data_IF_086905017368
#
_entry.id   IF_086905017368
#
_cell.length_a   1.000
_cell.length_b   1.000
_cell.length_c   1.000
_cell.angle_alpha   90.00
_cell.angle_beta   90.00
_cell.angle_gamma   90.00
#
_symmetry.space_group_name_H-M   'P 1'
#
loop_
_entity.id
_entity.type
_entity.pdbx_description
1 polymer ?
#
# COMPACT_ATOMS: atom_id res chain seq x y z
N UNK A 1 14.74 63.41 15.17
CA UNK A 1 14.90 61.93 14.17
C UNK A 1 14.08 60.66 14.48
N UNK A 2 13.32 60.97 13.85
CA UNK A 2 12.09 59.42 13.85
C UNK A 2 12.24 58.82 12.35
N UNK A 3 12.72 57.66 12.41
CA UNK A 3 12.90 56.27 11.86
C UNK A 3 11.47 55.93 10.80
N UNK A 4 11.46 56.31 10.11
CA UNK A 4 10.38 55.63 9.08
C UNK A 4 10.42 54.42 9.01
N UNK A 5 9.70 53.13 9.53
CA UNK A 5 9.80 51.88 9.26
C UNK A 5 9.50 51.21 8.04
N UNK A 6 10.54 51.43 6.56
CA UNK A 6 10.24 50.75 5.21
C UNK A 6 8.99 49.05 5.94
N UNK A 7 8.45 49.92 5.57
CA UNK A 7 6.76 48.91 5.22
C UNK A 7 7.08 47.48 4.32
N UNK A 8 6.75 46.35 4.33
CA UNK A 8 7.42 45.30 3.72
C UNK A 8 6.20 45.53 2.33
N UNK A 9 6.46 45.69 0.72
CA UNK A 9 6.01 45.59 -0.27
C UNK A 9 4.94 44.63 -0.51
N UNK A 10 5.24 43.57 -0.43
CA UNK A 10 3.95 42.44 -0.54
C UNK A 10 2.77 42.84 0.80
N UNK A 11 2.88 43.70 1.55
CA UNK A 11 1.76 43.48 2.74
C UNK A 11 0.77 45.02 2.37
N UNK A 12 1.32 45.73 0.78
CA UNK A 12 0.32 47.12 1.09
C UNK A 12 -0.84 46.46 0.59
N UNK A 13 -1.12 45.69 -0.09
CA UNK A 13 -2.48 45.25 -0.45
C UNK A 13 -3.14 45.11 0.84
N UNK A 14 -2.95 44.90 2.24
CA UNK A 14 -3.62 43.89 3.24
C UNK A 14 -4.14 45.61 3.77
N UNK A 15 -3.04 46.77 3.78
CA UNK A 15 -3.15 47.67 4.58
C UNK A 15 -4.22 48.89 4.20
N UNK A 16 -4.35 48.41 2.96
CA UNK A 16 -5.72 49.92 2.37
C UNK A 16 -6.56 48.91 2.52
N UNK A 17 -7.14 47.57 3.29
CA UNK A 17 -8.67 47.14 3.58
C UNK A 17 -9.25 47.97 4.57
N UNK A 18 -10.70 47.58 4.24
CA UNK A 18 -11.56 47.93 5.69
C UNK A 18 -11.63 46.89 6.78
N UNK A 19 -11.52 47.30 7.58
CA UNK A 19 -11.06 46.39 9.24
C UNK A 19 -11.87 45.39 9.08
N UNK A 20 -13.07 45.12 8.53
CA UNK A 20 -14.01 43.51 8.43
C UNK A 20 -13.26 42.71 7.20
N UNK A 21 -12.79 43.66 6.09
CA UNK A 21 -11.69 42.53 5.35
C UNK A 21 -10.62 41.84 5.76
N UNK A 22 -9.81 42.47 7.03
CA UNK A 22 -8.99 41.96 7.15
C UNK A 22 -8.90 41.14 8.40
N UNK A 23 -9.62 41.45 9.29
CA UNK A 23 -10.20 40.56 10.19
C UNK A 23 -10.68 38.73 9.61
N UNK A 24 -11.90 39.02 8.49
CA UNK A 24 -11.89 37.83 7.56
C UNK A 24 -10.46 37.08 6.87
N UNK A 25 -10.08 37.89 6.57
CA UNK A 25 -8.54 37.24 5.87
C UNK A 25 -7.92 36.90 6.76
N UNK A 26 -7.70 37.74 8.22
CA UNK A 26 -6.32 37.07 9.17
C UNK A 26 -7.17 35.41 9.84
N UNK A 27 -8.56 35.11 10.06
CA UNK A 27 -9.37 33.91 10.52
C UNK A 27 -8.84 33.21 9.52
N UNK A 28 -9.57 33.40 7.95
CA UNK A 28 -9.44 32.33 7.23
C UNK A 28 -7.58 31.92 7.23
N UNK A 29 -7.04 32.50 7.13
CA UNK A 29 -5.26 32.04 6.93
C UNK A 29 -4.56 31.26 8.32
N UNK A 30 -5.89 31.87 9.95
CA UNK A 30 -5.41 31.48 11.03
C UNK A 30 -6.15 29.81 10.76
N UNK A 31 -7.08 29.69 10.54
CA UNK A 31 -7.73 28.20 10.60
C UNK A 31 -7.25 27.11 9.27
N UNK A 32 -7.57 27.75 7.94
CA UNK A 32 -7.00 26.91 6.95
C UNK A 32 -5.61 26.65 6.98
N UNK A 33 -4.12 27.15 7.32
CA UNK A 33 -2.88 27.10 7.35
C UNK A 33 -2.58 25.53 8.20
N UNK A 34 -3.21 25.32 10.05
CA UNK A 34 -2.95 24.30 10.55
C UNK A 34 -4.34 23.21 9.56
N UNK A 35 -5.24 23.34 9.44
CA UNK A 35 -6.24 22.46 8.87
C UNK A 35 -5.40 21.86 7.61
N UNK A 36 -4.79 22.72 6.83
CA UNK A 36 -4.14 21.71 5.22
C UNK A 36 -2.68 21.23 6.00
N UNK A 37 -2.26 21.88 6.61
CA UNK A 37 -0.91 21.94 6.50
C UNK A 37 -1.15 20.30 7.99
N UNK A 38 -1.64 19.98 8.96
CA UNK A 38 -1.46 19.31 9.80
C UNK A 38 -2.50 18.06 9.06
N UNK A 39 -3.38 18.32 8.23
CA UNK A 39 -4.48 16.88 7.67
C UNK A 39 -3.57 16.54 6.62
N UNK A 40 -3.12 17.39 5.39
CA UNK A 40 -1.93 17.33 4.37
C UNK A 40 -1.05 16.23 4.81
N UNK A 41 0.05 16.60 5.79
CA UNK A 41 1.39 16.16 6.17
C UNK A 41 0.62 15.54 7.06
N UNK A 42 -0.05 14.89 8.17
CA UNK A 42 -0.32 13.68 8.42
C UNK A 42 -0.64 12.01 7.51
N UNK A 43 -2.09 13.15 6.81
CA UNK A 43 -2.07 11.75 5.91
C UNK A 43 -0.68 11.11 4.50
N UNK A 44 -0.30 12.57 4.25
CA UNK A 44 1.37 11.68 3.55
C UNK A 44 1.59 11.15 4.32
N UNK A 45 2.44 11.27 5.37
CA UNK A 45 3.20 10.37 6.63
C UNK A 45 2.36 9.27 6.70
N UNK A 46 1.06 9.04 7.78
CA UNK A 46 0.62 8.07 7.23
C UNK A 46 0.46 7.07 6.45
N UNK A 47 0.09 7.57 4.94
CA UNK A 47 -0.18 6.86 3.77
C UNK A 47 1.58 6.29 3.21
N UNK A 48 2.42 7.03 4.03
CA UNK A 48 3.67 6.51 3.82
C UNK A 48 4.52 5.45 4.75
N UNK A 49 4.01 5.44 6.07
CA UNK A 49 3.93 4.32 6.85
C UNK A 49 3.28 2.88 6.37
N UNK A 50 1.98 3.71 6.38
CA UNK A 50 1.31 2.22 5.94
C UNK A 50 1.12 1.45 4.92
N UNK A 51 2.31 2.16 4.00
CA UNK A 51 2.48 1.69 2.91
C UNK A 51 3.77 1.04 3.08
N UNK A 52 4.77 1.55 3.72
CA UNK A 52 5.81 1.07 3.79
C UNK A 52 5.73 -0.64 4.84
N UNK A 53 4.93 -0.66 5.72
CA UNK A 53 4.46 -1.72 6.74
C UNK A 53 4.07 -3.18 5.51
N UNK A 54 2.89 -2.40 4.49
CA UNK A 54 2.44 -3.20 3.58
C UNK A 54 3.58 -3.90 2.74
N UNK A 55 4.54 -3.20 2.40
CA UNK A 55 5.99 -3.64 1.86
C UNK A 55 6.29 -5.06 2.56
N UNK A 56 6.78 -4.59 4.02
CA UNK A 56 7.22 -5.54 4.90
C UNK A 56 6.20 -6.74 4.96
N UNK A 57 4.85 -6.33 5.55
CA UNK A 57 4.19 -7.69 5.71
C UNK A 57 3.80 -8.38 4.10
N UNK A 58 3.80 -7.91 2.75
CA UNK A 58 4.09 -9.00 1.97
C UNK A 58 5.19 -9.39 1.45
N UNK A 59 5.87 -8.85 1.77
CA UNK A 59 7.70 -10.08 2.00
C UNK A 59 7.46 -10.79 3.00
N UNK A 60 7.13 -10.71 3.99
CA UNK A 60 6.78 -11.55 4.91
C UNK A 60 5.65 -12.65 4.76
N UNK A 61 4.70 -12.47 3.84
CA UNK A 61 3.43 -13.41 3.67
C UNK A 61 3.95 -14.09 2.52
N UNK A 62 4.89 -13.79 1.36
CA UNK A 62 5.64 -14.26 0.32
C UNK A 62 6.25 -15.89 1.01
N UNK A 63 6.86 -15.30 1.94
CA UNK A 63 8.17 -16.79 2.55
C UNK A 63 7.13 -17.78 3.26
N UNK A 64 5.54 -17.04 3.61
CA UNK A 64 4.72 -18.47 4.07
C UNK A 64 4.23 -19.03 2.93
N UNK A 65 4.26 -18.54 1.86
CA UNK A 65 4.33 -19.02 0.41
C UNK A 65 5.45 -20.05 0.23
N UNK A 66 6.40 -19.35 0.11
CA UNK A 66 7.63 -20.32 -0.11
C UNK A 66 7.34 -21.64 0.73
N UNK A 67 7.05 -21.11 2.55
CA UNK A 67 7.27 -22.25 2.86
C UNK A 67 5.99 -23.74 2.59
N UNK A 68 4.89 -22.80 2.37
CA UNK A 68 3.51 -23.87 1.67
C UNK A 68 3.76 -25.07 0.43
N UNK A 69 4.53 -24.17 -0.53
CA UNK A 69 5.84 -24.60 -1.38
C UNK A 69 6.40 -25.69 -0.91
N UNK A 70 7.31 -25.61 -0.24
CA UNK A 70 8.20 -27.00 0.02
C UNK A 70 7.59 -27.77 1.12
N UNK A 71 6.42 -27.30 1.86
CA UNK A 71 5.82 -28.37 2.56
C UNK A 71 6.17 -29.54 1.87
N UNK A 72 5.23 -30.37 0.57
CA UNK A 72 5.37 -31.29 -0.04
C UNK A 72 6.81 -31.94 -0.43
N UNK A 73 7.31 -30.86 -1.08
CA UNK A 73 8.99 -31.12 -1.40
C UNK A 73 9.48 -31.84 -0.23
N UNK A 74 9.70 -31.37 0.99
CA UNK A 74 10.12 -31.91 1.80
C UNK A 74 9.71 -33.11 2.75
N UNK A 75 8.06 -33.83 2.64
CA UNK A 75 7.40 -34.93 2.16
C UNK A 75 7.80 -35.40 1.45
N UNK A 76 8.24 -35.65 0.45
CA UNK A 76 8.78 -36.28 -0.52
C UNK A 76 10.52 -36.43 -0.18
N UNK A 77 10.90 -35.71 -0.12
CA UNK A 77 12.07 -36.17 0.58
C UNK A 77 12.30 -36.88 1.51
N UNK A 78 11.44 -36.80 2.90
CA UNK A 78 11.43 -37.76 3.58
C UNK A 78 11.21 -39.49 3.52
N UNK A 79 10.32 -39.73 2.67
CA UNK A 79 9.72 -40.09 2.24
C UNK A 79 10.45 -41.25 0.85
N UNK A 80 11.37 -40.18 0.43
CA UNK A 80 12.14 -41.16 -0.63
C UNK A 80 13.67 -41.83 0.33
N UNK A 81 14.04 -41.14 1.36
CA UNK A 81 14.71 -41.60 2.16
C UNK A 81 14.69 -42.80 2.65
N UNK A 82 13.65 -42.65 3.36
CA UNK A 82 12.79 -44.19 3.38
C UNK A 82 13.00 -45.34 2.89
N UNK A 83 12.78 -44.87 1.30
CA UNK A 83 12.43 -46.06 0.34
C UNK A 83 13.71 -46.30 0.20
N UNK A 84 14.93 -45.67 0.00
CA UNK A 84 16.33 -45.62 -0.72
C UNK A 84 17.41 -46.57 0.65
N UNK A 85 16.71 -46.73 1.50
CA UNK A 85 17.37 -48.28 2.17
C UNK A 85 16.32 -49.10 1.99
N UNK A 86 15.37 -48.96 1.83
CA UNK A 86 14.65 -50.45 1.52
C UNK A 86 14.99 -51.40 0.59
N UNK A 87 15.31 -52.71 1.19
CA UNK A 87 15.69 -53.76 0.87
C UNK A 87 15.55 -54.66 -0.86
N UNK A 88 13.96 -54.37 -0.69
CA UNK A 88 14.07 -54.47 -2.42
C UNK A 88 14.49 -53.14 -3.36
N UNK A 89 14.10 -52.28 -3.27
CA UNK A 89 14.79 -51.06 -3.90
C UNK A 89 16.20 -51.42 -4.21
N UNK A 90 17.17 -51.19 -2.89
CA UNK A 90 18.35 -51.48 -2.91
C UNK A 90 19.25 -52.78 -3.83
N UNK A 91 18.23 -53.87 -3.48
CA UNK A 91 18.52 -54.98 -4.18
C UNK A 91 18.16 -54.56 -6.05
N UNK A 92 17.30 -54.03 -5.90
CA UNK A 92 16.79 -53.98 -7.48
C UNK A 92 18.18 -53.09 -8.29
N UNK A 93 18.56 -52.11 -7.56
CA UNK A 93 19.92 -51.42 -7.93
C UNK A 93 20.99 -52.14 -7.94
N UNK A 94 20.89 -53.11 -6.98
CA UNK A 94 22.25 -53.80 -7.30
C UNK A 94 22.13 -54.91 -8.43
N UNK A 95 21.32 -55.37 -8.93
CA UNK A 95 20.78 -56.22 -9.92
C UNK A 95 21.19 -55.39 -11.11
N UNK A 96 20.86 -54.52 -11.13
CA UNK A 96 20.94 -52.82 -12.50
C UNK A 96 22.27 -52.84 -12.83
N UNK A 97 23.05 -52.39 -11.52
CA UNK A 97 24.46 -52.27 -11.62
C UNK A 97 25.38 -53.08 -12.11
N UNK A 98 25.39 -54.63 -11.85
CA UNK A 98 25.59 -55.76 -12.71
C UNK A 98 25.58 -56.03 -13.52
N UNK A 99 24.46 -55.16 -14.39
CA UNK A 99 23.90 -55.19 -15.72
C UNK A 99 22.80 -56.46 -15.96
N UNK A 100 22.18 -57.02 -14.93
CA UNK A 100 21.41 -57.91 -14.94
C UNK A 100 19.91 -57.08 -15.28
N UNK A 101 18.91 -58.09 -15.60
CA UNK A 101 17.53 -57.42 -15.80
C UNK A 101 16.85 -57.59 -14.16
N UNK A 102 16.26 -57.20 -13.86
CA UNK A 102 15.24 -58.11 -12.93
C UNK A 102 14.15 -58.34 -13.35
N UNK A 103 14.19 -59.65 -12.61
CA UNK A 103 13.21 -60.85 -12.81
C UNK A 103 11.38 -60.21 -12.46
N UNK A 104 11.08 -60.26 -13.53
CA UNK A 104 9.16 -59.85 -13.52
C UNK A 104 8.82 -59.39 -12.06
N UNK A 105 8.66 -60.47 -11.19
CA UNK A 105 8.37 -60.33 -9.88
C UNK A 105 8.87 -59.46 -9.12
N UNK A 106 10.39 -59.11 -9.31
CA UNK A 106 10.88 -58.35 -8.26
C UNK A 106 10.65 -57.07 -9.11
N UNK A 107 10.51 -56.71 -10.37
CA UNK A 107 10.21 -55.81 -11.07
C UNK A 107 8.92 -54.93 -10.97
N UNK A 108 7.84 -56.03 -10.41
CA UNK A 108 6.41 -55.97 -9.77
C UNK A 108 6.41 -55.43 -8.37
N UNK A 109 7.16 -56.27 -7.21
CA UNK A 109 7.61 -55.72 -6.20
C UNK A 109 8.12 -54.05 -6.37
N UNK A 110 9.20 -53.53 -7.04
CA UNK A 110 9.47 -52.33 -6.94
C UNK A 110 8.32 -51.18 -7.36
N UNK A 111 8.05 -52.02 -8.64
CA UNK A 111 6.78 -51.10 -9.07
C UNK A 111 5.45 -50.41 -8.19
N UNK A 112 5.30 -51.83 -7.53
CA UNK A 112 4.00 -51.54 -6.38
C UNK A 112 4.43 -50.54 -5.46
N UNK A 113 6.16 -50.68 -4.61
CA UNK A 113 6.22 -49.90 -3.24
C UNK A 113 6.13 -48.48 -4.24
N UNK A 114 6.46 -48.26 -5.85
CA UNK A 114 6.51 -46.76 -5.88
C UNK A 114 5.22 -46.16 -6.16
N UNK A 115 4.54 -47.35 -6.73
CA UNK A 115 2.72 -46.96 -6.55
C UNK A 115 2.05 -46.37 -5.77
N UNK A 116 2.41 -47.05 -4.05
CA UNK A 116 2.38 -46.88 -3.02
C UNK A 116 2.86 -45.32 -2.49
N UNK A 117 4.13 -45.47 -2.61
CA UNK A 117 4.40 -43.74 -2.53
C UNK A 117 3.78 -43.09 -3.39
N UNK A 118 3.67 -43.10 -4.71
CA UNK A 118 2.83 -41.78 -5.30
C UNK A 118 1.35 -41.93 -5.04
N UNK A 119 0.95 -43.11 -4.19
CA UNK A 119 -0.99 -42.84 -3.58
C UNK A 119 -0.53 -41.87 -2.50
N UNK A 120 0.22 -42.95 -1.59
CA UNK A 120 0.70 -42.40 -0.42
C UNK A 120 0.73 -40.75 0.02
N UNK A 121 1.74 -40.11 -0.88
CA UNK A 121 2.03 -38.52 -0.73
C UNK A 121 1.44 -37.86 -1.96
N UNK A 122 -0.09 -38.56 -2.68
CA UNK A 122 -0.23 -37.37 -3.67
C UNK A 122 0.22 -36.66 -4.90
N UNK A 123 1.65 -37.59 -5.34
CA UNK A 123 2.63 -36.84 -6.11
C UNK A 123 2.34 -37.82 -7.46
N UNK A 124 3.02 -37.21 -8.41
CA UNK A 124 3.03 -37.64 -9.90
C UNK A 124 3.56 -38.53 -10.52
N UNK A 125 5.09 -38.80 -9.86
CA UNK A 125 6.17 -39.58 -9.87
C UNK A 125 6.74 -40.17 -9.17
N UNK A 126 7.16 -41.55 -9.60
CA UNK A 126 8.33 -42.06 -8.88
C UNK A 126 9.25 -43.18 -9.61
N UNK A 127 9.86 -43.08 -9.54
CA UNK A 127 10.95 -43.59 -10.25
C UNK A 127 12.45 -44.02 -10.16
N UNK A 128 13.11 -45.44 -10.07
CA UNK A 128 13.56 -46.08 -10.06
C UNK A 128 15.08 -46.13 -10.77
N UNK A 129 16.04 -45.40 -10.84
CA UNK A 129 17.07 -45.43 -12.00
C UNK A 129 18.33 -45.59 -11.74
N UNK A 130 19.29 -46.11 -12.53
CA UNK A 130 20.47 -46.84 -12.19
C UNK A 130 21.39 -45.64 -12.56
N UNK A 131 22.73 -45.90 -12.34
CA UNK A 131 23.93 -45.26 -12.21
C UNK A 131 24.24 -44.50 -14.02
N UNK A 132 23.72 -45.76 -14.90
CA UNK A 132 24.11 -45.37 -16.14
C UNK A 132 22.70 -44.82 -16.58
N UNK A 133 21.60 -44.04 -15.74
CA UNK A 133 20.45 -43.12 -16.23
C UNK A 133 19.81 -44.12 -16.95
N UNK A 134 19.58 -45.32 -16.77
CA UNK A 134 18.72 -46.41 -17.01
C UNK A 134 17.46 -46.33 -15.72
N UNK A 135 16.33 -46.22 -16.80
CA UNK A 135 15.37 -46.88 -15.94
C UNK A 135 14.60 -48.13 -15.46
N UNK A 136 15.03 -48.24 -14.09
CA UNK A 136 14.72 -49.91 -13.48
C UNK A 136 13.55 -50.07 -13.47
N UNK A 137 12.84 -49.30 -12.95
CA UNK A 137 11.25 -49.20 -12.82
C UNK A 137 10.78 -47.99 -12.73
N UNK A 138 9.44 -47.78 -12.70
CA UNK A 138 8.30 -46.31 -12.39
C UNK A 138 7.07 -46.57 -12.17
N UNK A 139 6.50 -46.08 -11.35
CA UNK A 139 5.35 -46.13 -10.76
C UNK A 139 3.91 -46.40 -11.77
N UNK A 140 4.25 -45.50 -12.89
CA UNK A 140 2.87 -45.05 -14.36
C UNK A 140 3.39 -45.89 -15.28
N UNK A 141 3.02 -45.64 -16.60
CA UNK A 141 3.35 -46.30 -17.75
C UNK A 141 5.02 -47.02 -17.66
N UNK A 142 5.06 -48.46 -18.08
CA UNK A 142 6.06 -49.08 -17.90
C UNK A 142 7.41 -48.56 -18.72
N UNK A 143 8.56 -47.44 -18.38
CA UNK A 143 9.52 -46.87 -19.09
C UNK A 143 10.92 -48.34 -18.89
N UNK A 144 11.14 -49.30 -18.36
CA UNK A 144 12.08 -49.95 -17.86
C UNK A 144 12.48 -50.03 -19.11
N UNK A 145 13.95 -49.98 -19.02
CA UNK A 145 14.97 -49.97 -20.08
C UNK A 145 15.39 -48.54 -20.46
N UNK A 146 14.45 -47.48 -20.62
CA UNK A 146 14.65 -46.56 -21.03
C UNK A 146 15.60 -45.56 -20.56
N UNK A 147 16.45 -45.00 -21.48
CA UNK A 147 17.50 -44.10 -20.85
C UNK A 147 17.35 -42.88 -20.56
N UNK A 148 17.57 -41.77 -19.32
CA UNK A 148 16.98 -40.34 -19.16
C UNK A 148 18.62 -39.69 -20.00
N UNK A 149 18.45 -39.70 -20.93
CA UNK A 149 19.77 -38.87 -21.81
C UNK A 149 20.33 -37.54 -21.97
N UNK A 150 18.92 -36.97 -21.49
CA UNK A 150 19.22 -35.67 -21.90
C UNK A 150 18.54 -35.00 -21.05
N UNK A 151 18.58 -33.33 -20.62
CA UNK A 151 18.02 -31.94 -20.27
C UNK A 151 18.85 -31.92 -19.03
N UNK A 152 17.71 -30.93 -18.01
CA UNK A 152 18.71 -30.93 -16.50
C UNK A 152 18.49 -31.86 -15.68
N UNK A 153 17.58 -32.71 -15.45
CA UNK A 153 16.88 -33.85 -14.44
C UNK A 153 18.17 -34.92 -14.54
N UNK A 154 18.88 -34.99 -16.27
CA UNK A 154 19.65 -35.98 -16.28
C UNK A 154 20.83 -35.31 -15.47
N UNK A 155 21.16 -34.50 -15.37
CA UNK A 155 22.53 -33.35 -15.14
C UNK A 155 21.96 -33.04 -13.33
N UNK A 156 21.24 -33.34 -12.88
CA UNK A 156 20.56 -33.21 -11.61
C UNK A 156 20.78 -34.60 -10.77
N UNK A 157 20.49 -36.14 -11.50
CA UNK A 157 20.54 -37.24 -11.53
C UNK A 157 22.26 -37.75 -10.46
N UNK A 158 22.91 -37.05 -12.12
CA UNK A 158 24.57 -37.23 -12.13
C UNK A 158 24.95 -36.43 -10.60
N UNK A 159 24.55 -34.87 -10.33
CA UNK A 159 25.21 -34.65 -9.37
C UNK A 159 24.89 -34.93 -7.88
N UNK A 160 23.61 -35.77 -7.93
CA UNK A 160 23.01 -36.66 -6.38
C UNK A 160 23.73 -38.29 -6.57
N UNK A 161 24.17 -38.59 -7.86
CA UNK A 161 24.95 -39.87 -7.53
C UNK A 161 26.42 -39.20 -7.23
N UNK A 162 27.12 -38.09 -7.46
CA UNK A 162 28.65 -37.77 -7.51
C UNK A 162 28.52 -37.74 -6.10
N UNK A 163 27.89 -36.09 -5.59
CA UNK A 163 27.48 -35.97 -4.55
C UNK A 163 26.81 -37.42 -3.01
N UNK A 164 26.48 -37.91 -3.67
CA UNK A 164 25.67 -38.94 -2.77
C UNK A 164 24.88 -38.04 -1.96
N UNK A 165 24.38 -37.35 -2.50
CA UNK A 165 23.45 -36.08 -1.25
C UNK A 165 22.25 -35.90 -2.36
N UNK A 166 21.17 -35.96 -1.37
CA UNK A 166 19.56 -35.82 -1.80
C UNK A 166 19.79 -34.09 -2.52
N UNK A 167 18.79 -34.34 -3.55
CA UNK A 167 18.83 -33.04 -4.30
C UNK A 167 17.37 -32.87 -4.89
N UNK A 168 16.69 -31.35 -4.31
CA UNK A 168 15.29 -31.20 -4.51
C UNK A 168 15.82 -29.86 -5.02
N UNK A 169 14.60 -29.92 -6.84
CA UNK A 169 14.72 -28.92 -8.04
C UNK A 169 13.52 -28.71 -8.39
N UNK A 170 13.61 -27.32 -8.55
CA UNK A 170 12.57 -27.24 -9.87
C UNK A 170 12.60 -27.23 -11.20
N UNK A 171 12.22 -28.05 -11.27
CA UNK A 171 12.33 -28.04 -13.27
C UNK A 171 11.20 -27.86 -14.39
N UNK A 172 11.44 -27.65 -15.71
CA UNK A 172 10.17 -27.64 -16.79
C UNK A 172 10.21 -29.18 -17.14
N UNK A 173 9.17 -29.93 -17.32
CA UNK A 173 8.63 -30.68 -17.75
C UNK A 173 7.66 -30.23 -18.81
N UNK A 174 8.55 -31.28 -20.26
CA UNK A 174 7.80 -30.56 -21.58
C UNK A 174 6.81 -31.93 -21.61
N UNK A 175 5.76 -31.21 -22.64
CA UNK A 175 4.19 -32.08 -22.75
C UNK A 175 4.76 -33.63 -23.06
N UNK A 176 5.49 -33.67 -24.10
CA UNK A 176 6.14 -35.08 -24.23
C UNK A 176 6.26 -35.98 -23.64
N UNK A 177 7.40 -35.46 -22.38
CA UNK A 177 7.67 -36.04 -21.50
C UNK A 177 6.39 -36.39 -20.21
N UNK A 178 5.37 -35.44 -20.19
CA UNK A 178 3.97 -36.07 -19.57
C UNK A 178 3.59 -36.80 -20.29
N UNK A 179 3.68 -37.04 -21.53
CA UNK A 179 2.81 -37.79 -22.73
C UNK A 179 2.98 -39.21 -22.29
N UNK A 180 4.53 -39.23 -22.49
CA UNK A 180 5.41 -40.51 -22.43
C UNK A 180 5.11 -41.00 -21.18
N UNK A 181 5.44 -40.64 -19.56
CA UNK A 181 4.94 -40.46 -18.31
C UNK A 181 3.51 -41.42 -18.25
N UNK A 182 2.65 -40.63 -18.55
CA UNK A 182 1.40 -40.61 -18.59
C UNK A 182 0.46 -40.61 -16.77
N UNK A 183 1.26 -39.24 -15.84
CA UNK A 183 1.18 -39.52 -14.51
C UNK A 183 -0.33 -39.20 -14.79
N UNK A 184 -0.76 -39.68 -13.24
CA UNK A 184 -2.37 -39.01 -12.63
C UNK A 184 -2.26 -37.81 -12.73
N UNK A 185 -3.23 -37.09 -13.71
CA UNK A 185 -3.22 -34.96 -13.53
C UNK A 185 -4.34 -34.70 -12.52
N UNK A 186 -4.53 -33.91 -12.14
CA UNK A 186 -5.35 -33.11 -11.95
C UNK A 186 -5.78 -32.44 -12.91
N UNK A 187 -7.22 -31.75 -12.72
CA UNK A 187 -8.66 -31.47 -14.03
C UNK A 187 -7.70 -29.75 -14.14
N UNK A 188 -7.46 -30.15 -15.71
CA UNK A 188 -6.85 -28.80 -16.40
C UNK A 188 -5.15 -28.73 -16.14
N UNK A 189 -4.61 -29.82 -15.84
CA UNK A 189 -2.92 -29.70 -15.85
C UNK A 189 -2.45 -30.24 -17.04
N UNK A 190 -3.52 -30.42 -18.17
CA UNK A 190 -3.39 -31.51 -19.46
C UNK A 190 -2.98 -31.53 -20.89
N UNK A 191 -2.27 -30.09 -21.00
CA UNK A 191 -1.92 -29.48 -22.47
C UNK A 191 -0.62 -28.85 -22.78
N UNK A 192 0.19 -28.17 -21.80
CA UNK A 192 0.90 -27.59 -21.91
C UNK A 192 2.45 -27.91 -21.32
N UNK A 193 3.92 -27.57 -21.34
CA UNK A 193 5.18 -27.81 -20.71
C UNK A 193 4.18 -27.86 -19.09
N UNK A 194 4.88 -28.07 -17.92
CA UNK A 194 4.48 -27.89 -16.88
C UNK A 194 5.73 -28.28 -15.91
N UNK A 195 5.47 -27.23 -14.75
CA UNK A 195 6.26 -27.20 -13.51
C UNK A 195 6.16 -28.12 -12.84
N UNK A 196 7.29 -28.83 -12.71
CA UNK A 196 7.52 -29.80 -11.60
C UNK A 196 8.23 -29.60 -10.42
N UNK A 197 8.07 -30.08 -9.76
CA UNK A 197 9.24 -30.16 -8.55
C UNK A 197 10.01 -31.72 -8.21
N UNK A 198 11.39 -31.84 -8.24
CA UNK A 198 12.01 -33.48 -7.94
C UNK A 198 12.09 -33.14 -6.55
N UNK A 199 11.99 -34.86 -6.19
CA UNK A 199 13.05 -35.06 -5.12
C UNK A 199 14.46 -36.10 -5.62
N UNK A 200 15.83 -36.00 -5.66
CA UNK A 200 16.47 -36.93 -6.51
C UNK A 200 16.98 -37.26 -4.83
N UNK A 201 16.91 -38.81 -3.99
CA UNK A 201 17.65 -39.30 -3.84
C UNK A 201 19.01 -40.69 -3.87
N UNK A 202 20.34 -40.64 -3.42
CA UNK A 202 20.80 -41.43 -4.00
C UNK A 202 20.45 -42.80 -3.05
N UNK A 203 20.43 -43.73 -3.71
CA UNK A 203 20.48 -44.70 -3.07
C UNK A 203 22.24 -45.59 -3.05
N UNK A 204 22.20 -46.08 -1.44
CA UNK A 204 23.41 -46.23 -1.18
C UNK A 204 23.47 -48.01 -0.71
N UNK A 205 24.80 -48.61 -1.37
CA UNK A 205 25.04 -50.23 -1.08
C UNK A 205 24.99 -50.27 0.25
N UNK A 206 24.05 -50.93 1.21
CA UNK A 206 24.51 -50.60 2.60
C UNK A 206 26.00 -51.81 3.18
N UNK A 207 26.78 -52.50 2.18
CA UNK A 207 28.08 -52.78 2.61
C UNK A 207 29.31 -51.79 2.42
N UNK A 208 29.24 -51.39 1.28
CA UNK A 208 30.49 -50.08 1.00
C UNK A 208 29.54 -48.51 0.70
N UNK A 209 28.73 -48.59 1.38
CA UNK A 209 28.35 -46.99 1.45
C UNK A 209 28.23 -46.45 -0.43
N UNK A 210 28.75 -46.80 -1.55
CA UNK A 210 28.97 -46.37 -2.70
C UNK A 210 27.18 -45.94 -3.57
N UNK A 211 27.42 -45.12 -4.26
CA UNK A 211 25.88 -44.92 -4.64
C UNK A 211 25.86 -45.87 -5.99
N UNK A 212 24.43 -46.67 -6.02
CA UNK A 212 24.07 -47.64 -7.29
C UNK A 212 23.36 -47.50 -7.75
N UNK A 213 22.22 -46.30 -7.38
CA UNK A 213 21.20 -45.80 -8.13
C UNK A 213 20.72 -44.45 -7.68
N UNK A 214 19.77 -43.83 -8.11
CA UNK A 214 18.90 -42.82 -7.83
C UNK A 214 17.20 -43.19 -7.95
N UNK A 215 16.09 -43.11 -6.38
CA UNK A 215 15.36 -42.94 -6.65
C UNK A 215 14.84 -41.14 -6.95
N UNK A 216 13.80 -41.60 -7.30
CA UNK A 216 13.06 -39.97 -7.91
C UNK A 216 11.51 -39.83 -7.48
N UNK A 217 11.40 -38.65 -7.14
CA UNK A 217 10.28 -38.66 -6.85
C UNK A 217 10.03 -36.62 -7.22
N UNK A 218 8.68 -36.69 -7.76
CA UNK A 218 8.06 -35.90 -8.76
C UNK A 218 6.53 -35.19 -8.52
N UNK A 219 6.88 -34.13 -8.62
CA UNK A 219 5.53 -33.52 -8.07
C UNK A 219 5.09 -32.20 -8.93
N UNK A 220 4.12 -32.57 -9.87
CA UNK A 220 3.69 -31.25 -10.78
C UNK A 220 2.70 -30.28 -9.97
N UNK A 221 3.14 -29.16 -10.36
CA UNK A 221 2.47 -27.68 -9.46
C UNK A 221 1.46 -27.30 -10.45
N UNK A 222 1.46 -26.93 -11.65
CA UNK A 222 0.64 -27.16 -12.53
C UNK A 222 -0.95 -27.73 -11.93
N UNK A 223 -2.44 -26.44 -11.86
CA UNK A 223 -3.03 -26.59 -11.44
C UNK A 223 -3.61 -27.07 -9.92
N UNK A 224 -2.48 -26.98 -9.05
CA UNK A 224 -2.53 -27.41 -7.31
C UNK A 224 -2.65 -26.24 -6.75
N UNK A 225 -4.37 -26.21 -6.57
CA UNK A 225 -4.81 -25.00 -5.66
C UNK A 225 -4.37 -25.19 -4.31
N UNK A 226 -4.01 -26.02 -3.82
CA UNK A 226 -3.75 -26.33 -2.37
C UNK A 226 -2.63 -25.63 -2.10
N UNK A 227 -1.42 -25.49 -2.77
CA UNK A 227 -0.34 -24.22 -2.81
C UNK A 227 -1.21 -22.94 -2.18
N UNK A 228 -1.47 -22.07 -3.21
CA UNK A 228 -2.41 -21.08 -2.85
C UNK A 228 -3.42 -21.20 -1.86
N UNK A 229 -4.24 -21.89 -1.43
CA UNK A 229 -5.40 -22.24 -1.06
C UNK A 229 -4.70 -21.98 0.63
N UNK A 230 -3.79 -22.65 0.73
CA UNK A 230 -2.96 -22.69 1.98
C UNK A 230 -2.71 -21.79 2.69
N UNK A 231 -1.83 -20.62 1.50
CA UNK A 231 -1.48 -19.21 1.80
C UNK A 231 -2.60 -18.66 2.33
N UNK A 232 -3.50 -18.62 1.27
CA UNK A 232 -4.78 -17.54 1.75
C UNK A 232 -5.70 -17.91 2.71
N UNK A 233 -5.65 -19.25 2.88
CA UNK A 233 -6.39 -19.65 4.41
C UNK A 233 -5.89 -19.09 5.75
N UNK A 234 -4.31 -18.68 5.82
CA UNK A 234 -3.39 -18.32 7.17
C UNK A 234 -3.23 -16.63 6.74
N UNK A 235 -4.09 -16.16 5.99
CA UNK A 235 -4.00 -14.40 6.07
C UNK A 235 -5.97 -13.87 5.38
N UNK A 236 -6.95 -15.23 5.47
CA UNK A 236 -8.00 -14.98 4.81
C UNK A 236 -8.24 -14.57 3.80
N UNK A 237 -7.07 -13.37 2.91
CA UNK A 237 -7.86 -12.77 1.56
C UNK A 237 -6.71 -12.69 0.74
N UNK A 238 -7.01 -12.14 -0.30
CA UNK A 238 -5.84 -11.66 -0.94
C UNK A 238 -5.44 -12.65 -2.65
N UNK A 239 -4.51 -12.44 -2.98
CA UNK A 239 -3.66 -12.54 -4.21
C UNK A 239 -3.29 -14.08 -3.99
N UNK A 240 -2.24 -15.15 -4.49
CA UNK A 240 -1.51 -16.16 -3.95
C UNK A 240 -1.39 -16.72 -5.86
N UNK A 241 0.11 -17.42 -6.09
CA UNK A 241 0.46 -17.78 -7.16
C UNK A 241 1.86 -17.99 -7.46
N UNK A 242 1.96 -19.60 -8.18
CA UNK A 242 2.97 -20.11 -8.82
C UNK A 242 3.23 -19.73 -9.90
N UNK A 243 4.50 -19.10 -11.10
CA UNK A 243 4.25 -18.81 -11.94
C UNK A 243 5.55 -19.78 -12.37
N UNK A 244 5.70 -20.10 -13.86
CA UNK A 244 6.70 -20.96 -14.38
C UNK A 244 7.48 -19.43 -15.30
N UNK A 245 8.65 -19.90 -15.03
CA UNK A 245 9.98 -18.89 -16.27
C UNK A 245 10.04 -19.79 -17.21
N UNK A 246 10.26 -19.67 -18.25
CA UNK A 246 10.51 -20.11 -19.77
C UNK A 246 12.09 -19.45 -20.02
N UNK A 247 12.92 -20.60 -20.37
CA UNK A 247 14.56 -19.76 -20.74
C UNK A 247 14.40 -18.36 -21.64
N UNK A 248 13.15 -18.51 -22.84
CA UNK A 248 13.04 -16.74 -23.21
C UNK A 248 12.70 -16.02 -22.38
N UNK A 249 12.51 -16.23 -21.29
CA UNK A 249 12.29 -15.16 -20.21
C UNK A 249 10.36 -15.12 -19.75
N UNK A 250 9.95 -15.26 -21.12
CA UNK A 250 8.19 -15.59 -20.50
C UNK A 250 7.64 -16.52 -19.64
N UNK A 251 6.94 -15.92 -19.23
CA UNK A 251 5.85 -16.41 -17.75
C UNK A 251 4.69 -16.98 -17.98
N UNK A 252 4.22 -18.29 -17.81
CA UNK A 252 3.08 -18.96 -17.59
C UNK A 252 2.75 -19.11 -15.95
N UNK A 253 1.52 -19.02 -15.77
CA UNK A 253 0.98 -19.34 -14.82
C UNK A 253 0.31 -21.24 -14.31
N UNK A 254 1.37 -21.10 -13.08
CA UNK A 254 0.96 -22.96 -12.78
C UNK A 254 -0.50 -23.03 -12.01
N UNK A 255 -0.58 -22.05 -11.18
CA UNK A 255 -1.63 -22.01 -10.13
C UNK A 255 -2.07 -20.66 -9.24
N UNK A 256 -3.04 -20.19 -8.95
CA UNK A 256 -3.05 -19.28 -8.30
C UNK A 256 -4.39 -19.22 -7.88
N UNK A 257 -4.94 -18.54 -6.96
CA UNK A 257 -6.03 -18.27 -6.09
C UNK A 257 -6.27 -17.14 -5.73
N UNK A 258 -7.46 -16.47 -6.34
CA UNK A 258 -7.93 -15.29 -5.76
C UNK A 258 -9.26 -14.91 -4.63
N UNK A 259 -8.71 -14.52 -3.74
CA UNK A 259 -10.11 -14.13 -2.33
C UNK A 259 -10.21 -12.38 -2.43
N UNK A 260 -11.10 -11.99 -3.17
CA UNK A 260 -11.56 -10.86 -2.37
C UNK A 260 -11.68 -10.24 -1.06
N UNK A 261 -11.50 -9.56 -0.61
CA UNK A 261 -11.39 -8.72 0.49
C UNK A 261 -12.89 -8.65 0.84
N UNK A 262 -13.85 -7.49 0.09
CA UNK A 262 -15.11 -6.87 0.06
C UNK A 262 -16.35 -7.64 -0.10
N UNK A 263 -16.28 -8.57 -0.37
CA UNK A 263 -17.00 -9.94 -0.85
C UNK A 263 -16.87 -11.09 0.24
N UNK A 264 -17.13 -11.16 1.50
CA UNK A 264 -17.36 -12.40 2.73
C UNK A 264 -17.96 -13.61 1.61
N UNK A 265 -18.64 -13.35 0.21
CA UNK A 265 -19.58 -14.69 0.04
C UNK A 265 -19.20 -14.83 -1.36
N UNK A 266 -17.75 -14.30 -2.25
CA UNK A 266 -17.87 -14.91 -3.35
C UNK A 266 -16.42 -16.05 -3.20
N UNK A 267 -16.62 -17.04 -3.71
CA UNK A 267 -15.93 -18.34 -3.84
C UNK A 267 -14.60 -17.72 -4.19
N UNK A 268 -13.50 -18.60 -3.93
CA UNK A 268 -12.19 -18.01 -4.54
C UNK A 268 -11.71 -18.49 -5.97
N UNK A 269 -11.92 -17.59 -6.73
CA UNK A 269 -10.95 -17.42 -7.69
C UNK A 269 -10.44 -17.91 -8.08
N UNK A 270 -9.93 -19.06 -9.43
CA UNK A 270 -8.35 -19.65 -9.48
C UNK A 270 -7.99 -19.22 -11.42
N UNK A 271 -7.13 -19.30 -11.61
CA UNK A 271 -6.73 -19.26 -13.09
C UNK A 271 -6.39 -17.92 -13.03
N UNK A 272 -5.97 -17.17 -12.12
CA UNK A 272 -6.17 -15.54 -12.41
C UNK A 272 -4.93 -14.85 -12.82
N UNK A 273 -4.14 -14.79 -13.58
CA UNK A 273 -3.26 -13.98 -13.97
C UNK A 273 -2.93 -12.81 -13.53
N UNK A 274 -1.64 -12.43 -13.32
CA UNK A 274 -1.12 -10.83 -13.21
C UNK A 274 -1.52 -10.16 -14.22
N UNK A 275 -1.88 -8.77 -13.81
CA UNK A 275 -2.12 -8.04 -15.09
C UNK A 275 -0.71 -7.53 -15.90
N UNK A 276 0.53 -7.25 -14.87
CA UNK A 276 1.58 -7.34 -15.16
C UNK A 276 3.04 -8.34 -14.88
N UNK A 277 3.89 -8.66 -15.35
CA UNK A 277 4.73 -9.73 -14.98
C UNK A 277 6.06 -8.52 -14.76
N UNK A 278 6.26 -7.21 -14.93
CA UNK A 278 7.02 -6.75 -14.15
C UNK A 278 7.74 -7.13 -13.10
N UNK A 279 7.17 -7.55 -12.02
CA UNK A 279 7.48 -7.77 -10.37
C UNK A 279 8.43 -9.19 -10.96
N UNK A 280 7.57 -9.85 -11.88
CA UNK A 280 8.03 -11.55 -12.04
C UNK A 280 9.65 -11.59 -12.65
N UNK A 281 9.48 -10.58 -13.54
CA UNK A 281 11.13 -10.69 -14.09
C UNK A 281 12.37 -9.68 -13.13
N UNK A 282 11.34 -8.97 -12.56
CA UNK A 282 12.52 -8.70 -11.20
C UNK A 282 12.70 -8.90 -10.20
N UNK A 283 11.87 -10.22 -9.89
CA UNK A 283 11.87 -11.01 -8.56
C UNK A 283 12.84 -12.13 -9.18
N UNK A 284 13.03 -12.71 -10.67
CA UNK A 284 14.29 -13.55 -11.42
C UNK A 284 15.23 -13.18 -10.74
N UNK A 285 15.77 -11.99 -11.02
CA UNK A 285 16.83 -11.27 -11.16
C UNK A 285 17.74 -11.13 -9.36
N UNK A 286 17.02 -11.21 -8.38
CA UNK A 286 16.95 -10.81 -7.05
C UNK A 286 17.86 -12.13 -6.47
N UNK A 287 17.89 -13.39 -7.00
CA UNK A 287 18.75 -14.09 -6.53
C UNK A 287 17.91 -14.84 -4.89
N UNK A 288 16.63 -14.97 -4.94
CA UNK A 288 15.67 -15.16 -3.48
C UNK A 288 15.29 -14.30 -2.63
N UNK A 289 15.67 -12.98 -2.78
CA UNK A 289 15.16 -12.02 -2.40
C UNK A 289 13.88 -11.43 -2.66
N UNK A 290 12.41 -10.96 -1.98
CA UNK A 290 11.28 -10.50 -2.18
C UNK A 290 11.16 -9.29 -2.78
N UNK A 291 10.60 -8.86 -4.32
CA UNK A 291 10.49 -7.74 -4.78
C UNK A 291 9.06 -7.43 -4.87
N UNK A 292 9.28 -6.28 -4.50
CA UNK A 292 7.42 -5.90 -4.81
C UNK A 292 7.07 -4.58 -5.75
N UNK A 293 6.24 -4.76 -5.92
CA UNK A 293 5.16 -3.77 -6.96
C UNK A 293 3.50 -3.24 -6.50
N UNK A 294 2.94 -2.37 -6.46
CA UNK A 294 1.64 -2.21 -6.49
C UNK A 294 1.07 -2.31 -7.85
N UNK A 295 -0.16 -3.34 -8.02
CA UNK A 295 -0.66 -3.65 -9.29
C UNK A 295 -2.54 -3.52 -8.64
N UNK A 296 -3.42 -3.63 -9.65
CA UNK A 296 -4.69 -3.61 -9.29
C UNK A 296 -5.23 -4.91 -9.84
N UNK A 297 -5.84 -5.80 -8.89
CA UNK A 297 -6.32 -7.30 -9.77
C UNK A 297 -7.72 -7.06 -9.60
N UNK A 298 -8.65 -6.96 -10.18
CA UNK A 298 -10.32 -7.30 -10.34
C UNK A 298 -10.74 -6.04 -9.45
N UNK A 299 -10.12 -4.77 -10.33
CA UNK A 299 -10.34 -2.98 -9.49
C UNK A 299 -9.97 -3.00 -8.48
N UNK A 300 -9.05 -3.82 -7.23
CA UNK A 300 -9.01 -3.42 -6.04
C UNK A 300 -7.13 -3.61 -6.30
N UNK A 301 -6.51 -2.81 -5.22
CA UNK A 301 -4.79 -2.29 -5.22
C UNK A 301 -4.65 -3.68 -4.32
N UNK A 302 -3.41 -3.92 -4.95
CA UNK A 302 -2.36 -4.95 -4.14
C UNK A 302 -0.84 -4.57 -3.87
N UNK A 303 -0.35 -4.82 -2.60
CA UNK A 303 0.87 -4.76 -2.80
C UNK A 303 1.02 -6.30 -2.76
N UNK A 304 1.97 -6.47 -4.06
CA UNK A 304 2.42 -7.64 -4.63
C UNK A 304 4.13 -7.51 -4.33
N UNK A 305 4.11 -9.23 -3.45
CA UNK A 305 5.33 -9.42 -3.64
C UNK A 305 5.80 -10.99 -3.87
N UNK A 306 7.23 -11.04 -4.77
CA UNK A 306 7.21 -11.98 -5.95
C UNK A 306 8.54 -12.42 -4.97
N UNK A 307 8.90 -13.63 -5.50
CA UNK A 307 10.37 -14.45 -4.57
C UNK A 307 10.60 -15.18 -5.66
N UNK A 308 11.41 -15.68 -6.26
CA UNK A 308 12.13 -16.79 -6.80
C UNK A 308 12.46 -17.74 -6.01
N UNK A 309 12.07 -18.96 -6.34
CA UNK A 309 12.43 -20.09 -5.79
C UNK A 309 14.11 -20.93 -6.31
N UNK A 310 14.27 -21.04 -5.02
CA UNK A 310 15.83 -21.87 -5.72
C UNK A 310 15.68 -22.84 -7.07
N UNK A 311 16.89 -22.72 -7.65
CA UNK A 311 16.87 -23.47 -8.86
C UNK A 311 17.03 -25.17 -8.42
N UNK A 312 18.33 -25.46 -7.30
CA UNK A 312 17.87 -26.95 -6.80
C UNK A 312 18.23 -26.57 -5.02
N UNK A 313 18.49 -27.24 -4.08
CA UNK A 313 19.02 -27.44 -2.83
C UNK A 313 19.10 -28.25 -2.62
N UNK A 314 20.45 -28.63 -2.05
CA UNK A 314 21.31 -30.01 -2.13
C UNK A 314 21.42 -30.11 -0.26
N UNK A 315 20.87 -31.22 -0.11
CA UNK A 315 20.89 -31.94 1.36
C UNK A 315 22.17 -32.27 1.81
N UNK A 316 22.33 -31.62 2.49
CA UNK A 316 23.61 -31.55 3.13
C UNK A 316 23.62 -32.37 4.89
N UNK A 317 24.67 -32.98 5.49
CA UNK A 317 24.63 -33.35 7.08
C UNK A 317 24.44 -31.96 8.02
N UNK A 318 25.21 -30.56 7.73
CA UNK A 318 25.00 -29.68 7.83
C UNK A 318 24.11 -28.79 7.74
N UNK A 319 23.22 -28.85 6.69
CA UNK A 319 22.15 -27.95 6.43
C UNK A 319 22.10 -28.05 4.94
N UNK A 320 20.91 -27.64 4.39
CA UNK A 320 20.33 -27.41 3.07
C UNK A 320 21.04 -26.71 2.45
N UNK A 321 21.36 -26.39 1.56
CA UNK A 321 21.89 -25.27 0.85
C UNK A 321 21.61 -25.37 -0.06
N UNK A 322 20.40 -24.12 -0.43
CA UNK A 322 19.75 -23.92 -2.27
C UNK A 322 21.08 -22.73 -2.95
N UNK A 323 20.43 -23.41 -4.32
CA UNK A 323 21.29 -23.03 -5.16
C UNK A 323 20.53 -22.27 -6.44
N UNK A 324 20.63 -20.52 -6.27
CA UNK A 324 19.85 -19.47 -7.33
C UNK A 324 20.65 -19.63 -8.35
N UNK A 325 20.37 -19.20 -9.49
CA UNK A 325 20.50 -18.81 -10.77
C UNK A 325 19.58 -17.38 -11.69
N UNK A 326 20.07 -16.66 -12.37
CA UNK A 326 19.75 -16.04 -12.96
C UNK A 326 18.20 -16.36 -13.68
N UNK A 327 18.48 -17.68 -13.83
CA UNK A 327 17.27 -18.72 -14.83
C UNK A 327 16.31 -19.04 -13.71
N UNK A 328 15.96 -18.95 -12.50
CA UNK A 328 14.44 -19.09 -12.00
C UNK A 328 13.70 -19.14 -12.81
N UNK A 329 13.17 -20.64 -12.17
CA UNK A 329 12.52 -21.26 -12.90
C UNK A 329 10.79 -21.36 -12.49
N UNK A 330 10.51 -21.47 -11.43
CA UNK A 330 9.65 -20.84 -10.49
C UNK A 330 9.78 -19.74 -9.67
N UNK A 331 8.40 -18.95 -9.59
CA UNK A 331 8.45 -17.51 -9.22
C UNK A 331 7.36 -17.83 -8.43
N UNK A 332 7.02 -17.52 -6.48
CA UNK A 332 5.95 -17.47 -5.73
C UNK A 332 5.66 -15.82 -5.68
N UNK A 333 4.13 -15.49 -5.86
CA UNK A 333 3.99 -14.50 -5.46
C UNK A 333 2.45 -14.64 -4.84
N UNK A 334 2.49 -13.42 -3.80
CA UNK A 334 1.38 -12.95 -3.09
C UNK A 334 1.31 -11.57 -3.46
N UNK A 335 -0.22 -11.30 -3.06
CA UNK A 335 -0.70 -10.01 -3.32
C UNK A 335 -1.77 -10.01 -1.62
N UNK A 336 -0.89 -8.49 -1.36
CA UNK A 336 -1.58 -7.75 0.09
C UNK A 336 -2.71 -6.76 -0.13
N UNK A 337 -4.02 -6.95 0.46
CA UNK A 337 -4.97 -6.14 -0.35
C UNK A 337 -4.82 -4.60 0.64
N UNK A 338 -4.94 -3.86 -0.39
CA UNK A 338 -4.67 -2.42 0.28
C UNK A 338 -5.91 -2.16 1.03
N UNK A 339 -6.92 -2.15 0.41
CA UNK A 339 -8.71 -1.99 0.91
C UNK A 339 -8.58 -1.72 2.48
N UNK A 340 -7.78 -1.99 3.27
CA UNK A 340 -7.85 -1.34 4.38
C UNK A 340 -7.46 0.01 4.22
N UNK A 341 -5.87 -0.05 3.45
CA UNK A 341 -5.31 1.70 3.79
C UNK A 341 -6.50 2.58 2.83
N UNK A 342 -7.05 2.06 1.66
CA UNK A 342 -8.00 2.79 1.31
C UNK A 342 -9.64 3.35 1.45
N UNK A 343 -9.78 2.14 2.61
CA UNK A 343 -10.77 2.68 3.68
C UNK A 343 -10.20 3.60 4.77
N UNK A 344 -8.83 3.90 5.37
CA UNK A 344 -8.80 4.38 6.25
C UNK A 344 -8.07 6.13 5.91
N UNK A 345 -7.75 5.65 4.52
CA UNK A 345 -7.59 7.10 3.34
C UNK A 345 -9.46 7.62 3.36
N UNK A 346 -10.26 7.09 3.00
CA UNK A 346 -11.77 7.64 2.69
C UNK A 346 -12.10 7.96 3.81
N UNK A 347 -11.89 7.41 5.17
CA UNK A 347 -12.60 8.07 6.55
C UNK A 347 -11.72 8.92 6.42
N UNK A 348 -10.04 9.33 6.74
CA UNK A 348 -9.57 10.47 7.05
C UNK A 348 -9.91 11.90 6.20
N UNK A 349 -10.12 11.47 4.83
CA UNK A 349 -11.01 12.62 4.30
C UNK A 349 -12.03 13.39 4.36
N UNK A 350 -13.16 12.05 4.73
CA UNK A 350 -14.42 12.60 5.27
C UNK A 350 -14.16 13.51 6.68
N UNK A 351 -13.42 12.96 7.47
CA UNK A 351 -13.12 13.58 8.73
C UNK A 351 -12.37 15.15 8.49
N UNK A 352 -11.68 14.99 7.64
CA UNK A 352 -10.74 16.52 6.88
C UNK A 352 -12.10 17.38 6.48
N UNK A 353 -13.12 16.81 5.52
CA UNK A 353 -13.93 17.63 5.03
C UNK A 353 -14.90 18.40 6.32
N UNK A 354 -15.24 17.50 7.03
CA UNK A 354 -16.32 17.59 8.64
C UNK A 354 -15.48 19.17 8.73
N UNK A 355 -14.37 18.57 9.36
CA UNK A 355 -13.85 19.49 9.97
C UNK A 355 -13.38 20.90 9.44
N UNK A 356 -13.19 20.91 8.05
CA UNK A 356 -13.36 21.93 7.26
C UNK A 356 -14.82 23.11 7.63
N UNK A 357 -15.85 22.36 7.15
CA UNK A 357 -17.43 22.71 7.13
C UNK A 357 -17.22 23.42 8.30
N UNK A 358 -17.04 22.99 9.33
CA UNK A 358 -17.16 23.13 10.74
C UNK A 358 -16.57 24.43 10.60
N UNK A 359 -15.55 24.79 10.67
CA UNK A 359 -14.58 25.98 10.84
C UNK A 359 -15.07 27.20 9.51
N UNK A 360 -15.73 27.12 8.61
CA UNK A 360 -16.31 27.80 7.79
C UNK A 360 -17.18 28.38 8.70
N UNK A 361 -18.17 27.36 9.57
CA UNK A 361 -19.65 27.64 9.58
C UNK A 361 -18.63 28.74 11.38
N UNK A 362 -17.37 28.48 11.94
CA UNK A 362 -17.25 29.71 12.91
C UNK A 362 -16.55 30.73 12.01
N UNK A 363 -16.06 30.99 10.79
CA UNK A 363 -15.43 31.92 10.29
C UNK A 363 -16.93 32.76 9.96
N UNK A 364 -17.99 31.88 9.91
CA UNK A 364 -19.10 32.62 9.11
C UNK A 364 -19.76 33.55 10.11
N UNK A 365 -19.93 32.08 11.33
CA UNK A 365 -20.51 33.12 12.45
C UNK A 365 -19.76 34.10 13.40
N UNK A 366 -18.45 34.17 13.50
CA UNK A 366 -17.84 34.88 14.17
C UNK A 366 -17.61 36.26 13.32
N UNK A 367 -17.30 36.34 11.93
CA UNK A 367 -17.83 37.56 10.87
C UNK A 367 -19.14 38.40 11.25
N UNK A 368 -20.29 37.33 11.39
CA UNK A 368 -21.56 37.87 11.54
C UNK A 368 -21.47 39.13 12.72
N UNK A 369 -21.05 38.40 13.71
CA UNK A 369 -21.13 38.57 15.56
C UNK A 369 -19.79 39.57 15.36
N UNK A 370 -18.73 39.87 14.77
CA UNK A 370 -17.77 40.65 14.88
C UNK A 370 -18.69 42.11 13.92
N UNK A 371 -19.13 41.94 13.07
CA UNK A 371 -19.67 43.02 12.15
C UNK A 371 -20.74 43.96 12.77
N UNK A 372 -21.89 42.66 14.09
CA UNK A 372 -23.06 43.24 14.66
C UNK A 372 -22.03 43.74 15.89
N UNK A 373 -21.29 43.53 16.50
CA UNK A 373 -20.60 43.98 18.05
C UNK A 373 -19.54 45.35 17.72
N UNK A 374 -18.77 45.00 16.95
CA UNK A 374 -17.65 46.22 16.19
C UNK A 374 -17.78 46.73 15.20
N UNK A 375 -17.86 46.60 14.05
CA UNK A 375 -17.75 47.27 13.15
C UNK A 375 -19.26 48.14 12.53
N UNK A 376 -20.36 47.90 13.12
CA UNK A 376 -21.66 48.50 13.12
C UNK A 376 -21.44 49.39 14.36
N UNK A 377 -21.48 49.49 15.23
CA UNK A 377 -21.24 50.75 16.32
C UNK A 377 -20.17 51.23 16.16
N UNK A 378 -18.97 51.31 15.48
CA UNK A 378 -17.73 52.04 14.68
C UNK A 378 -18.28 52.90 13.77
N UNK A 379 -19.33 52.44 12.73
CA UNK A 379 -19.68 52.87 11.27
C UNK A 379 -20.56 53.87 11.91
N UNK A 380 -21.39 53.42 13.22
CA UNK A 380 -22.59 54.64 13.33
C UNK A 380 -21.94 55.91 13.99
N UNK A 381 -20.81 55.80 14.42
CA UNK A 381 -19.82 56.91 15.26
C UNK A 381 -19.04 57.54 14.08
N UNK A 382 -18.58 56.95 13.34
CA UNK A 382 -18.18 57.61 12.38
C UNK A 382 -19.09 58.62 11.19
N UNK A 383 -20.08 58.09 10.97
CA UNK A 383 -21.64 58.86 10.56
C UNK A 383 -21.93 60.14 11.84
N UNK A 384 -22.16 59.61 12.56
CA UNK A 384 -22.42 61.47 13.50
C UNK A 384 -21.34 61.78 13.59
N UNK A 385 -20.33 61.59 13.54
CA UNK A 385 -18.58 62.44 13.49
C UNK A 385 -18.64 63.38 12.19
N UNK A 386 -19.02 62.19 11.26
CA UNK A 386 -19.20 63.36 9.95
C UNK A 386 -20.32 63.86 9.78
N UNK A 387 -21.67 64.15 10.18
CA UNK A 387 -22.15 65.02 10.15
C UNK A 387 -22.57 66.01 11.48
N UNK A 388 -21.71 65.71 12.36
CA UNK A 388 -21.35 66.92 13.27
C UNK A 388 -19.97 67.34 12.64
N UNK A 389 -19.47 66.81 12.11
CA UNK A 389 -18.57 67.64 11.59
C UNK A 389 -18.78 68.74 10.55
N UNK A 390 -20.22 68.51 9.61
CA UNK A 390 -20.59 69.03 8.51
C UNK A 390 -21.74 70.24 8.40
N UNK A 391 -22.19 70.15 10.52
CA UNK A 391 -22.33 71.60 11.06
C UNK A 391 -23.84 71.05 11.51
N UNK A 392 -24.18 69.80 11.90
CA UNK A 392 -25.28 69.51 12.54
C UNK A 392 -24.72 69.15 13.95
N UNK A 393 -24.83 70.25 14.74
CA UNK A 393 -24.24 70.15 16.35
C UNK A 393 -25.03 69.35 17.20
N UNK A 394 -26.23 69.11 16.77
CA UNK A 394 -27.41 68.22 17.39
C UNK A 394 -27.23 66.35 17.58
N UNK A 395 -26.37 66.29 16.45
CA UNK A 395 -25.99 64.61 16.12
C UNK A 395 -25.43 64.17 17.70
N UNK A 396 -25.90 62.91 17.69
CA UNK A 396 -25.03 61.89 18.96
C UNK A 396 -24.93 60.66 18.32
N UNK A 397 -24.25 60.31 19.12
CA UNK A 397 -23.90 58.68 18.36
C UNK A 397 -24.58 57.62 19.90
N UNK A 398 -25.09 56.73 19.42
CA UNK A 398 -25.76 55.55 20.32
C UNK A 398 -24.32 54.89 20.69
N UNK A 399 -24.79 54.58 22.08
CA UNK A 399 -23.56 53.58 23.16
C UNK A 399 -24.25 52.28 23.10
N UNK A 400 -23.84 51.48 22.28
CA UNK A 400 -24.14 49.84 21.69
C UNK A 400 -23.56 49.16 22.50
N UNK A 401 -22.13 49.47 23.31
CA UNK A 401 -21.42 48.40 23.88
C UNK A 401 -20.79 49.45 25.28
N UNK A 402 -20.44 48.34 26.49
CA UNK A 402 -19.67 48.67 27.58
C UNK A 402 -18.19 48.57 27.29
N UNK A 403 -17.54 48.36 26.26
CA UNK A 403 -16.45 48.15 25.98
C UNK A 403 -15.68 49.51 25.48
N UNK A 404 -14.37 48.86 24.85
CA UNK A 404 -13.76 50.45 24.50
C UNK A 404 -14.34 50.79 23.22
N UNK A 405 -15.23 50.26 22.34
CA UNK A 405 -15.53 51.07 21.60
C UNK A 405 -16.94 51.91 22.07
N UNK A 406 -17.51 51.76 22.99
CA UNK A 406 -18.76 52.06 23.86
C UNK A 406 -18.40 53.45 24.70
N UNK A 407 -17.07 53.10 24.98
CA UNK A 407 -16.20 54.21 25.92
C UNK A 407 -15.92 55.57 25.18
N UNK A 408 -15.47 54.96 23.87
CA UNK A 408 -15.27 55.52 22.94
C UNK A 408 -16.24 56.77 22.56
N UNK A 409 -16.98 55.96 22.10
CA UNK A 409 -18.49 56.78 21.99
C UNK A 409 -19.03 57.59 23.04
N UNK A 410 -19.12 57.53 23.95
CA UNK A 410 -19.61 58.45 25.40
C UNK A 410 -18.44 59.43 25.45
N UNK A 411 -17.43 59.10 25.06
CA UNK A 411 -16.03 60.43 24.97
C UNK A 411 -16.55 61.33 23.70
N UNK A 412 -16.80 61.13 22.57
CA UNK A 412 -17.19 61.50 21.09
C UNK A 412 -18.51 62.75 22.01
N UNK A 413 -19.67 61.89 22.58
CA UNK A 413 -20.91 62.45 22.98
C UNK A 413 -20.39 63.34 23.91
N UNK A 414 -19.78 63.46 24.79
CA UNK A 414 -19.13 64.74 25.56
C UNK A 414 -18.46 65.70 25.18
N UNK A 415 -17.39 65.33 24.01
CA UNK A 415 -17.09 66.37 23.15
C UNK A 415 -18.15 67.12 22.45
N UNK A 416 -19.07 66.39 21.97
CA UNK A 416 -19.85 67.05 20.81
C UNK A 416 -21.00 68.01 22.12
N UNK A 417 -21.36 67.68 23.17
CA UNK A 417 -22.03 68.26 24.16
C UNK A 417 -21.23 69.61 24.37
N UNK A 418 -20.01 69.59 24.95
CA UNK A 418 -19.34 70.92 25.17
C UNK A 418 -18.85 71.89 24.03
N UNK A 419 -19.14 71.47 22.69
CA UNK A 419 -18.73 71.96 21.55
C UNK A 419 -20.06 72.55 21.32
N UNK A 420 -21.07 71.97 21.27
CA UNK A 420 -22.87 72.60 21.08
C UNK A 420 -23.32 73.75 22.24
N UNK A 421 -22.64 73.67 23.32
CA UNK A 421 -23.13 74.52 24.52
C UNK A 421 -22.14 75.39 24.59
N UNK A 422 -20.82 75.64 23.97
CA UNK A 422 -19.66 76.57 23.59
C UNK A 422 -20.45 77.62 22.51
N UNK A 423 -20.88 77.36 21.32
CA UNK A 423 -21.50 77.60 20.28
C UNK A 423 -23.22 78.06 20.46
N UNK A 424 -23.81 77.83 21.41
CA UNK A 424 -24.81 78.44 22.23
C UNK A 424 -24.74 79.72 22.97
N UNK A 425 -23.40 79.41 24.05
CA UNK A 425 -23.07 80.85 24.83
C UNK A 425 -22.38 81.98 23.76
N UNK A 426 -21.57 81.26 23.06
CA UNK A 426 -21.35 82.65 21.68
C UNK A 426 -22.36 82.91 21.08
N UNK A 427 -23.34 82.40 20.11
CA UNK A 427 -24.36 83.17 19.67
C UNK A 427 -25.46 83.73 20.55
N UNK A 428 -25.49 83.26 21.44
CA UNK A 428 -26.53 84.66 22.60
C UNK A 428 -25.38 85.23 23.19
N UNK A 429 -24.24 85.09 23.50
CA UNK A 429 -23.69 86.56 23.55
C UNK A 429 -23.34 87.35 22.47
N UNK A 430 -23.38 87.32 20.99
CA UNK A 430 -23.41 87.59 19.74
C UNK A 430 -24.88 88.35 19.59
N UNK A 431 -25.30 87.75 19.93
CA UNK A 431 -26.93 88.22 19.72
C UNK A 431 -27.31 89.38 20.57
N UNK A 432 -27.00 89.76 22.03
CA UNK A 432 -26.43 90.63 22.93
C UNK A 432 -25.98 91.75 22.59
N UNK A 433 -24.37 91.62 21.88
CA UNK A 433 -24.41 92.29 21.32
C UNK A 433 -24.64 93.21 20.21
N UNK A 434 -25.26 92.87 19.15
CA UNK A 434 -26.17 93.22 18.17
C UNK A 434 -27.14 94.32 18.67
N UNK A 435 -28.05 93.40 19.86
CA UNK A 435 -29.54 94.46 20.77
C UNK A 435 -28.56 95.30 21.29
N UNK A 436 -27.83 95.47 21.78
CA UNK A 436 -26.92 96.72 22.28
C UNK A 436 -26.37 97.72 21.06
N UNK A 437 -25.49 97.25 20.17
CA UNK A 437 -25.01 97.99 19.09
C UNK A 437 -26.41 98.39 18.47
N UNK A 438 -27.62 97.97 18.09
CA UNK A 438 -28.88 98.57 18.00
C UNK A 438 -29.67 99.71 18.72
N UNK A 439 -29.00 99.75 20.35
CA UNK A 439 -30.11 100.32 21.01
C UNK A 439 -29.02 101.53 21.22
N UNK A 440 -27.61 101.29 20.63
CA UNK A 440 -26.52 102.41 20.57
C UNK A 440 -26.69 103.19 19.46
N UNK A 441 -27.39 102.85 18.53
CA UNK A 441 -27.37 103.31 17.21
C UNK A 441 -28.46 104.24 17.14
N UNK A 442 -29.36 103.49 17.21
CA UNK A 442 -30.66 104.42 17.94
C UNK A 442 -30.51 105.51 18.96
N UNK A 443 -29.85 105.54 19.71
CA UNK A 443 -29.40 106.71 20.53
C UNK A 443 -29.35 107.76 19.69
N UNK A 444 -28.04 107.20 18.52
CA UNK A 444 -27.30 107.91 18.11
C UNK A 444 -28.01 108.37 16.94
N UNK A 445 -28.94 108.32 16.60
CA UNK A 445 -29.82 109.04 15.75
C UNK A 445 -30.81 109.92 16.29
N UNK A 446 -31.06 109.18 17.32
CA UNK A 446 -32.23 110.52 17.98
C UNK A 446 -30.87 112.03 18.37
N UNK A 447 -29.69 111.54 19.02
CA UNK A 447 -28.92 112.55 19.01
C UNK A 447 -28.64 113.12 17.88
N UNK A 448 -28.88 112.83 16.86
CA UNK A 448 -28.34 113.03 15.50
C UNK A 448 -29.74 114.70 15.06
N UNK A 449 -30.64 113.51 15.16
CA UNK A 449 -31.74 114.51 15.13
C UNK A 449 -32.30 115.60 16.05
N UNK A 450 -31.76 115.66 17.75
CA UNK A 450 -31.88 116.20 18.39
C UNK A 450 -30.83 117.63 18.13
N UNK A 451 -29.52 117.44 17.23
CA UNK A 451 -28.56 118.71 17.17
C UNK A 451 -28.48 119.08 16.32
N UNK A 452 -29.59 119.16 15.50
CA UNK A 452 -30.49 119.59 14.12
C UNK A 452 -31.44 120.39 14.52
N UNK A 453 -32.01 120.63 15.76
CA UNK A 453 -33.04 121.51 16.16
C UNK A 453 -32.22 122.53 16.70
#
# INVERSE_FOLDING_TARGET
MRTESRRPAWLGWFYDLQIGRKQMIAMVVCELIPILGLGVGSTVVLVSSLRAQLLSQAKSEVAVTEANYNVKVNQMGFGSRGQSDNPVIVNAAKVSQQGQSLANDAQNQVKQILQNEVKARQIEYATLVSKDLQIIANANKNRVGEKIASGNLANLIKQSIAGGQQIKASEILSKEELSREAPPLSEGASSADALIRYVITPIKDPENQDVIGVLIFGDIVNGKLSIAENTLKAFGTGYSAVYLRYPNGEFALSTSLYKTFLNQQTDPQSRVPLPDTSVLAAAAQAKGEAVTQRLSIGGQTYTIAAKAVPNRIVEHPDGAIPVYSEDAIALLVRGTPEAVLDQVLSSSLQQEAIVLILSLGVIIGWSLLFRRTVLKPIQQLERATQDFAQGDRSVRAEVFSRDEVGQLTIAFNRMAENIAETEQILSTEASRQEHQAKEARALTDITVQMRDR
#
